data_IF_556765892143
#
_entry.id   IF_556765892143
#
_cell.length_a   1.000
_cell.length_b   1.000
_cell.length_c   1.000
_cell.angle_alpha   90.00
_cell.angle_beta   90.00
_cell.angle_gamma   90.00
#
_symmetry.space_group_name_H-M   'P 1'
#
loop_
_entity.id
_entity.type
_entity.pdbx_description
1 polymer ?
#
# COMPACT_ATOMS: atom_id res chain seq x y z
N UNK A 1 -7.93 -6.79 70.84
CA UNK A 1 -8.14 -5.85 71.79
C UNK A 1 -9.16 -5.50 71.19
N UNK A 2 -10.06 -5.20 72.00
CA UNK A 2 -11.97 -4.98 72.35
C UNK A 2 -12.51 -3.63 72.25
N UNK A 3 -13.74 -3.40 71.29
CA UNK A 3 -15.15 -2.82 71.41
C UNK A 3 -14.68 -1.11 71.53
N UNK A 4 -15.86 -0.80 70.39
CA UNK A 4 -16.67 -0.02 70.48
C UNK A 4 -16.64 0.91 71.58
N UNK A 5 -17.47 2.05 71.35
CA UNK A 5 -17.90 2.90 70.86
C UNK A 5 -18.57 4.44 71.59
N UNK A 6 -18.83 5.45 71.10
CA UNK A 6 -19.60 6.35 71.93
C UNK A 6 -19.22 8.02 71.71
N UNK A 7 -20.15 8.15 71.21
CA UNK A 7 -21.17 9.57 71.18
C UNK A 7 -21.02 11.03 72.12
N UNK A 8 -21.74 11.72 71.29
CA UNK A 8 -22.43 13.08 71.76
C UNK A 8 -22.81 13.44 70.47
N UNK A 9 -24.20 13.23 69.71
CA UNK A 9 -25.61 14.05 70.58
C UNK A 9 -25.62 15.81 70.52
N UNK A 10 -26.37 15.50 69.18
CA UNK A 10 -27.79 16.82 69.85
C UNK A 10 -27.32 18.04 69.80
N UNK A 11 -28.70 18.62 68.73
CA UNK A 11 -30.03 19.29 69.41
C UNK A 11 -30.50 20.64 68.43
N UNK A 12 -32.08 19.63 67.99
CA UNK A 12 -33.55 20.31 67.90
C UNK A 12 -33.26 21.00 66.80
N UNK A 13 -35.06 21.32 66.39
CA UNK A 13 -36.38 21.35 67.01
C UNK A 13 -36.81 21.33 65.96
N UNK A 14 -38.12 20.12 65.83
CA UNK A 14 -39.24 20.56 64.93
C UNK A 14 -40.65 21.60 65.95
N UNK A 15 -41.79 21.64 65.81
CA UNK A 15 -42.36 21.25 64.43
C UNK A 15 -43.58 21.91 63.62
N UNK A 16 -44.18 22.36 62.89
CA UNK A 16 -45.62 22.86 62.88
C UNK A 16 -46.01 22.16 61.50
N UNK A 17 -47.01 21.41 61.33
CA UNK A 17 -47.97 20.68 60.08
C UNK A 17 -48.76 21.69 59.28
N UNK A 18 -48.70 20.83 57.75
CA UNK A 18 -50.05 21.60 57.22
C UNK A 18 -50.02 20.43 56.12
N UNK A 19 -51.26 20.07 56.29
CA UNK A 19 -51.86 18.79 55.37
C UNK A 19 -51.31 19.34 53.50
N UNK A 20 -51.34 18.48 52.92
CA UNK A 20 -51.75 17.05 52.28
C UNK A 20 -51.44 16.52 51.26
N UNK A 21 -51.78 15.16 51.22
CA UNK A 21 -51.79 14.36 50.22
C UNK A 21 -51.00 13.50 49.41
N UNK A 22 -50.96 12.06 49.21
CA UNK A 22 -50.65 11.33 48.46
C UNK A 22 -49.01 10.74 47.86
N UNK A 23 -48.55 9.99 47.61
CA UNK A 23 -48.54 8.48 47.75
C UNK A 23 -47.52 7.77 46.78
N UNK A 24 -47.17 6.54 47.00
CA UNK A 24 -46.71 5.70 46.38
C UNK A 24 -44.72 5.75 46.77
N UNK A 25 -44.70 4.92 48.08
CA UNK A 25 -43.27 3.74 47.97
C UNK A 25 -43.25 2.70 46.95
N UNK A 26 -42.78 2.81 45.33
CA UNK A 26 -42.45 1.46 45.12
C UNK A 26 -40.85 1.78 44.28
N UNK A 27 -40.27 0.72 44.89
CA UNK A 27 -38.71 0.22 44.81
C UNK A 27 -38.77 0.42 43.10
N UNK A 28 -37.60 0.65 42.46
CA UNK A 28 -37.73 1.04 41.01
C UNK A 28 -36.21 -0.28 40.56
N UNK A 29 -36.79 -1.78 40.38
CA UNK A 29 -35.86 -2.56 40.01
C UNK A 29 -34.84 -1.55 38.56
N UNK A 30 -33.77 -1.16 38.67
CA UNK A 30 -33.36 -0.54 37.48
C UNK A 30 -33.04 -1.96 36.44
N UNK A 31 -33.83 -2.51 35.89
CA UNK A 31 -33.71 -3.43 34.92
C UNK A 31 -33.02 -3.01 33.77
N UNK A 32 -31.78 -3.14 33.94
CA UNK A 32 -30.90 -2.92 32.24
C UNK A 32 -31.43 -3.53 31.98
N UNK A 33 -32.41 -3.29 30.51
CA UNK A 33 -33.05 -3.90 29.57
C UNK A 33 -31.92 -3.69 28.66
N UNK A 34 -30.78 -4.14 28.49
CA UNK A 34 -30.19 -4.51 27.64
C UNK A 34 -30.91 -4.73 25.92
N UNK A 35 -31.86 -3.78 25.40
CA UNK A 35 -32.35 -3.59 24.16
C UNK A 35 -31.05 -4.18 23.30
N UNK A 36 -31.59 -5.27 22.50
CA UNK A 36 -30.53 -5.98 21.26
C UNK A 36 -30.94 -4.57 20.50
N UNK A 37 -29.33 -3.71 20.24
CA UNK A 37 -29.26 -2.99 19.32
C UNK A 37 -28.92 -3.31 18.23
N UNK A 38 -29.98 -4.56 17.59
CA UNK A 38 -30.19 -4.81 16.26
C UNK A 38 -30.52 -4.07 15.34
N UNK A 39 -29.66 -2.55 15.61
CA UNK A 39 -29.70 -1.41 14.52
C UNK A 39 -29.10 -2.18 13.03
N UNK A 40 -29.86 -1.92 12.14
CA UNK A 40 -29.27 -2.51 11.01
C UNK A 40 -28.32 -1.67 10.52
N UNK A 41 -28.31 -0.98 10.77
CA UNK A 41 -26.34 0.14 10.86
C UNK A 41 -25.62 0.29 11.61
N UNK A 42 -25.59 -1.17 12.32
CA UNK A 42 -24.08 -1.83 13.08
C UNK A 42 -23.58 -2.49 12.34
N UNK A 43 -23.99 -3.41 11.75
CA UNK A 43 -23.30 -4.38 10.84
C UNK A 43 -22.39 -3.62 9.51
N UNK A 44 -23.40 -2.98 9.17
CA UNK A 44 -22.53 -1.74 7.84
C UNK A 44 -21.71 -0.89 8.27
N UNK A 45 -21.77 -0.27 9.96
CA UNK A 45 -20.94 0.63 10.64
C UNK A 45 -19.35 0.05 10.57
N UNK A 46 -19.73 -1.39 11.56
CA UNK A 46 -18.47 -2.57 11.58
C UNK A 46 -18.06 -2.94 10.57
N UNK A 47 -18.67 -3.28 9.15
CA UNK A 47 -17.95 -3.25 7.79
C UNK A 47 -17.51 -2.06 7.05
N UNK A 48 -17.97 -0.94 7.45
CA UNK A 48 -17.33 0.12 6.83
C UNK A 48 -16.01 0.14 8.12
N UNK A 49 -15.73 0.35 9.16
CA UNK A 49 -14.45 0.20 10.18
C UNK A 49 -13.57 -0.48 9.29
N UNK A 50 -14.11 -2.23 9.37
CA UNK A 50 -13.50 -2.62 8.73
C UNK A 50 -12.45 -2.83 7.41
N UNK A 51 -13.02 -2.62 6.87
CA UNK A 51 -13.10 -1.49 5.24
C UNK A 51 -12.05 -1.17 5.51
N UNK A 52 -12.02 -0.46 6.03
CA UNK A 52 -11.07 1.30 6.28
C UNK A 52 -9.52 1.07 7.49
N UNK A 53 -9.98 0.24 7.98
CA UNK A 53 -8.70 -0.36 8.36
C UNK A 53 -8.16 -1.32 7.71
N UNK A 54 -8.55 -2.51 7.25
CA UNK A 54 -8.00 -3.39 5.92
C UNK A 54 -7.54 -2.22 4.65
N UNK A 55 -7.80 -1.48 4.32
CA UNK A 55 -7.60 -0.15 3.38
C UNK A 55 -6.45 -0.10 3.98
N UNK A 56 -6.27 0.61 4.80
CA UNK A 56 -5.06 1.51 5.31
C UNK A 56 -4.32 0.67 5.90
N UNK A 57 -4.60 -0.93 6.01
CA UNK A 57 -2.99 -1.71 6.67
C UNK A 57 -2.30 -1.82 5.09
N UNK A 58 -3.79 -2.49 4.34
CA UNK A 58 -3.15 -2.65 2.63
C UNK A 58 -1.79 -1.87 1.95
N UNK A 59 -2.24 -0.31 2.12
CA UNK A 59 -2.20 0.85 1.90
C UNK A 59 -0.75 1.19 2.59
N UNK A 60 -0.34 1.03 3.98
CA UNK A 60 0.97 1.34 4.81
C UNK A 60 1.56 0.33 4.50
N UNK A 61 1.35 -0.93 4.45
CA UNK A 61 2.29 -2.45 3.66
C UNK A 61 2.52 -2.15 2.61
N UNK A 62 2.05 -2.00 1.40
CA UNK A 62 2.37 -0.97 0.46
C UNK A 62 3.71 -0.28 0.35
N UNK A 63 3.15 0.83 1.32
CA UNK A 63 4.18 1.78 0.98
C UNK A 63 5.98 1.03 1.71
N UNK A 64 5.72 0.03 2.40
CA UNK A 64 7.11 -0.40 3.49
C UNK A 64 7.55 -1.63 2.15
N UNK A 65 6.89 -1.90 1.44
CA UNK A 65 7.16 -3.15 0.44
C UNK A 65 8.00 -2.11 -0.99
N UNK A 66 7.60 -1.31 -0.58
CA UNK A 66 7.89 -0.40 -2.18
C UNK A 66 9.35 0.26 -2.34
N UNK A 67 10.45 -0.36 -2.82
CA UNK A 67 11.58 -0.06 -2.84
C UNK A 67 11.67 0.83 -4.36
N UNK A 68 11.72 2.14 -4.05
CA UNK A 68 12.40 3.46 -5.10
C UNK A 68 13.76 3.56 -5.32
N UNK A 69 14.37 3.25 -5.94
CA UNK A 69 16.05 3.48 -6.47
C UNK A 69 16.17 4.06 -7.89
N UNK A 70 17.20 4.73 -7.93
CA UNK A 70 18.20 5.51 -8.87
C UNK A 70 18.21 4.35 -10.18
N UNK A 71 18.77 4.80 -11.12
CA UNK A 71 18.86 3.40 -12.22
C UNK A 71 19.87 2.82 -12.25
N UNK A 72 20.98 3.25 -12.06
CA UNK A 72 21.82 2.33 -11.61
C UNK A 72 22.07 2.15 -10.47
N UNK A 73 21.56 2.18 -9.31
CA UNK A 73 21.30 1.49 -7.96
C UNK A 73 20.35 0.16 -8.20
N UNK A 74 19.14 0.11 -9.27
CA UNK A 74 18.21 -0.45 -9.76
C UNK A 74 18.96 -1.64 -10.61
N UNK A 75 20.10 -1.43 -11.55
CA UNK A 75 20.69 -2.23 -12.29
C UNK A 75 21.64 -2.51 -11.64
N UNK A 76 22.30 -2.06 -10.68
CA UNK A 76 23.29 -3.46 -9.95
C UNK A 76 22.63 -4.16 -8.91
N UNK A 77 21.20 -4.19 -8.45
CA UNK A 77 20.64 -4.97 -7.41
C UNK A 77 20.17 -6.19 -8.64
N UNK A 78 19.90 -5.74 -9.94
CA UNK A 78 19.66 -6.96 -10.81
C UNK A 78 20.89 -7.89 -11.34
N UNK A 79 21.57 -7.02 -11.60
CA UNK A 79 22.68 -7.89 -11.46
C UNK A 79 23.38 -8.49 -10.97
N UNK A 80 23.39 -8.14 -9.27
CA UNK A 80 23.09 -9.33 -7.51
C UNK A 80 22.05 -10.54 -8.07
N UNK A 81 21.26 -10.58 -9.18
CA UNK A 81 20.57 -11.33 -9.34
C UNK A 81 20.79 -12.28 -10.33
N UNK A 82 22.12 -12.11 -11.13
CA UNK A 82 22.57 -12.67 -12.65
C UNK A 82 21.26 -12.21 -13.02
N UNK A 83 20.74 -11.07 -13.57
CA UNK A 83 19.52 -10.42 -14.21
C UNK A 83 19.80 -9.12 -14.69
N UNK A 84 19.36 -8.30 -15.57
CA UNK A 84 19.24 -7.53 -16.26
C UNK A 84 17.89 -6.07 -16.09
N UNK A 85 17.87 -4.81 -16.03
CA UNK A 85 16.96 -4.29 -15.82
C UNK A 85 16.06 -4.41 -17.51
N UNK A 86 14.64 -4.48 -16.93
CA UNK A 86 13.90 -5.01 -18.00
C UNK A 86 14.15 -4.55 -19.50
N UNK A 87 14.42 -5.95 -20.29
CA UNK A 87 14.16 -5.90 -21.52
C UNK A 87 13.03 -6.61 -22.74
N UNK A 88 12.95 -5.83 -23.20
CA UNK A 88 11.26 -6.66 -24.68
C UNK A 88 12.19 -6.60 -25.66
N UNK A 89 11.73 -7.59 -26.43
CA UNK A 89 11.53 -7.70 -27.59
C UNK A 89 10.52 -7.48 -28.42
N UNK A 90 9.97 -7.60 -28.09
CA UNK A 90 7.96 -7.63 -28.90
C UNK A 90 7.25 -6.86 -28.59
N UNK A 91 6.23 -6.59 -28.86
CA UNK A 91 4.89 -5.83 -28.67
C UNK A 91 4.53 -6.73 -27.89
N UNK A 92 4.54 -7.80 -27.84
CA UNK A 92 3.56 -8.75 -26.76
C UNK A 92 4.29 -8.49 -25.43
N UNK A 93 5.74 -8.51 -25.28
CA UNK A 93 6.23 -8.76 -23.77
C UNK A 93 6.29 -7.26 -23.53
N UNK A 94 6.47 -5.89 -23.81
CA UNK A 94 6.19 -4.80 -23.61
C UNK A 94 4.42 -4.33 -23.46
N UNK A 95 3.57 -5.17 -24.04
CA UNK A 95 2.20 -5.08 -23.69
C UNK A 95 1.98 -5.94 -22.03
N UNK A 96 2.78 -7.16 -21.97
CA UNK A 96 2.56 -7.61 -20.79
C UNK A 96 3.23 -6.87 -19.57
N UNK A 97 4.44 -6.15 -19.91
CA UNK A 97 4.97 -5.11 -18.66
C UNK A 97 4.35 -4.50 -18.35
N UNK A 98 3.60 -3.78 -19.09
CA UNK A 98 2.62 -3.21 -19.05
C UNK A 98 1.16 -2.97 -18.18
N UNK A 99 0.88 -4.12 -18.44
CA UNK A 99 -0.35 -4.83 -18.06
C UNK A 99 -0.45 -5.46 -16.37
N UNK A 100 1.04 -5.36 -16.07
CA UNK A 100 1.33 -6.10 -14.51
C UNK A 100 2.21 -5.52 -14.08
N UNK A 101 3.08 -4.53 -14.59
CA UNK A 101 3.97 -3.63 -13.22
C UNK A 101 3.31 -2.81 -12.49
N UNK A 102 1.90 -2.66 -12.23
CA UNK A 102 1.46 -2.40 -11.13
C UNK A 102 1.34 -1.11 -11.13
N UNK A 103 0.99 -0.52 -10.40
CA UNK A 103 0.46 1.36 -10.15
C UNK A 103 1.63 2.11 -10.70
N UNK A 104 2.58 2.14 -10.32
CA UNK A 104 3.72 2.97 -10.03
C UNK A 104 4.86 2.89 -11.48
N UNK A 105 5.49 3.99 -11.65
CA UNK A 105 6.77 3.91 -13.03
C UNK A 105 7.80 3.25 -12.90
N UNK A 106 8.50 2.38 -13.41
CA UNK A 106 9.14 1.34 -13.17
C UNK A 106 10.39 1.58 -14.48
N UNK A 107 11.64 1.49 -13.74
CA UNK A 107 12.93 1.49 -14.36
C UNK A 107 13.07 0.58 -15.38
N UNK A 108 13.57 0.66 -17.07
CA UNK A 108 13.65 -0.40 -17.44
C UNK A 108 15.04 -0.37 -18.59
N UNK A 109 15.56 -1.52 -19.13
CA UNK A 109 17.18 -1.57 -19.31
C UNK A 109 17.37 -0.74 -20.43
N UNK A 110 17.07 0.42 -20.79
CA UNK A 110 17.43 1.25 -21.84
C UNK A 110 17.87 2.38 -21.53
N UNK A 111 18.69 2.94 -21.78
CA UNK A 111 19.88 4.34 -21.41
C UNK A 111 20.65 4.87 -23.08
N UNK A 112 20.36 6.06 -22.86
CA UNK A 112 21.54 6.94 -23.30
C UNK A 112 22.33 8.23 -22.54
N UNK A 113 23.71 8.37 -23.41
CA UNK A 113 24.22 9.10 -22.87
C UNK A 113 23.85 11.09 -22.78
N UNK A 114 23.38 11.13 -23.74
CA UNK A 114 22.59 12.45 -23.98
C UNK A 114 21.28 12.17 -25.20
N UNK A 115 20.32 13.57 -24.48
CA UNK A 115 19.21 13.44 -25.48
C UNK A 115 19.18 13.27 -27.16
N UNK A 116 20.29 13.45 -27.20
CA UNK A 116 21.04 13.10 -28.99
C UNK A 116 21.56 11.65 -29.04
N UNK A 117 21.52 11.54 -28.15
CA UNK A 117 22.39 9.80 -28.40
C UNK A 117 21.17 9.07 -28.93
N UNK A 118 21.65 7.61 -29.47
CA UNK A 118 21.02 6.09 -29.48
C UNK A 118 21.04 5.60 -28.35
N UNK A 119 19.25 5.14 -28.39
CA UNK A 119 19.07 4.36 -26.74
C UNK A 119 20.11 2.80 -27.08
N UNK A 120 20.98 2.62 -25.86
CA UNK A 120 21.32 1.15 -25.58
C UNK A 120 20.45 0.23 -24.39
N UNK A 121 20.04 -0.95 -24.83
CA UNK A 121 20.38 -1.40 -23.87
C UNK A 121 21.45 -1.76 -22.71
N UNK A 122 21.95 -2.98 -21.52
CA UNK A 122 22.04 -2.67 -20.58
C UNK A 122 23.56 -3.30 -21.05
N UNK A 123 23.40 -4.60 -21.94
CA UNK A 123 24.57 -5.01 -23.03
C UNK A 123 24.98 -4.52 -24.18
N UNK A 124 24.79 -3.26 -24.00
CA UNK A 124 25.51 -2.31 -24.92
C UNK A 124 25.14 -2.38 -26.72
N UNK A 125 23.83 -3.52 -26.60
CA UNK A 125 23.17 -3.49 -28.14
C UNK A 125 22.47 -2.25 -27.92
N UNK A 126 22.25 -1.77 -29.28
CA UNK A 126 21.80 -0.47 -29.78
C UNK A 126 19.92 -0.93 -29.65
N UNK A 127 19.01 -0.11 -29.17
CA UNK A 127 17.40 -0.25 -29.41
C UNK A 127 16.93 0.37 -30.72
N UNK A 128 15.95 -0.57 -31.51
CA UNK A 128 15.59 -1.33 -32.40
C UNK A 128 14.69 0.65 -32.94
N UNK A 129 14.13 1.07 -32.00
CA UNK A 129 13.78 2.09 -32.36
C UNK A 129 11.97 1.66 -31.92
N UNK A 130 11.51 0.31 -31.87
CA UNK A 130 10.33 -0.18 -32.62
C UNK A 130 8.99 0.80 -31.60
N UNK A 131 9.30 1.21 -30.31
CA UNK A 131 8.40 2.42 -29.48
C UNK A 131 9.04 3.44 -29.13
N UNK A 132 8.34 4.16 -29.68
CA UNK A 132 8.57 5.82 -29.42
C UNK A 132 9.19 5.91 -27.62
N UNK A 133 10.12 6.20 -27.06
CA UNK A 133 10.58 6.85 -25.42
C UNK A 133 10.04 8.16 -25.26
N UNK A 134 9.16 8.46 -24.88
CA UNK A 134 9.02 9.84 -24.32
C UNK A 134 9.60 11.00 -23.67
N UNK A 135 10.08 12.14 -23.81
CA UNK A 135 10.76 12.95 -23.10
C UNK A 135 12.06 13.24 -23.19
N UNK A 136 13.44 13.90 -22.62
CA UNK A 136 14.51 14.39 -22.72
C UNK A 136 15.70 13.56 -21.85
N UNK A 137 15.28 12.52 -20.73
CA UNK A 137 15.96 11.88 -20.18
C UNK A 137 16.87 10.84 -20.79
N UNK A 138 17.51 10.78 -19.77
CA UNK A 138 18.69 9.48 -20.18
C UNK A 138 18.28 8.08 -19.71
N UNK A 139 17.88 7.95 -19.03
CA UNK A 139 17.33 6.84 -18.45
C UNK A 139 16.05 6.23 -18.63
N UNK A 140 15.54 5.10 -19.27
CA UNK A 140 13.69 4.99 -19.38
C UNK A 140 13.32 4.23 -18.59
N UNK A 141 11.85 4.25 -18.34
CA UNK A 141 10.95 3.68 -17.78
C UNK A 141 9.76 3.69 -18.37
N UNK A 142 9.27 2.81 -17.68
CA UNK A 142 7.71 2.15 -17.93
C UNK A 142 7.07 3.00 -17.00
N UNK A 143 5.54 3.62 -17.89
CA UNK A 143 4.23 4.14 -17.22
C UNK A 143 3.18 3.57 -17.70
N UNK A 144 1.73 3.89 -16.73
CA UNK A 144 0.86 3.47 -17.65
C UNK A 144 0.55 3.89 -18.99
N UNK A 145 1.00 4.72 -20.08
CA UNK A 145 0.99 5.12 -20.91
C UNK A 145 2.05 4.31 -22.11
N UNK A 146 3.10 4.10 -21.85
CA UNK A 146 3.91 3.52 -22.45
C UNK A 146 5.73 3.86 -22.18
N UNK A 147 6.13 4.25 -22.58
CA UNK A 147 7.89 4.45 -22.78
C UNK A 147 7.96 5.55 -22.18
N UNK A 148 9.00 5.94 -21.47
CA UNK A 148 9.26 8.13 -20.88
C UNK A 148 10.62 7.67 -20.30
N UNK A 149 11.22 8.80 -20.35
CA UNK A 149 12.81 9.02 -19.88
C UNK A 149 12.61 10.24 -18.72
N UNK A 150 13.82 9.77 -18.10
CA UNK A 150 13.57 10.65 -16.74
C UNK A 150 15.15 10.97 -16.79
N UNK A 151 15.88 11.57 -15.69
CA UNK A 151 16.77 11.61 -15.03
C UNK A 151 17.43 10.25 -14.59
N UNK A 152 18.97 10.12 -14.40
CA UNK A 152 19.34 8.96 -13.81
C UNK A 152 18.81 8.66 -12.65
N UNK A 153 19.19 9.80 -11.59
CA UNK A 153 19.14 9.93 -10.10
C UNK A 153 17.42 9.89 -9.44
N UNK A 154 16.73 10.13 -10.25
CA UNK A 154 15.14 9.78 -9.96
C UNK A 154 14.90 8.52 -9.30
N UNK A 155 13.66 8.37 -8.16
CA UNK A 155 13.70 7.48 -7.97
C UNK A 155 12.22 6.37 -8.27
N UNK A 156 12.87 5.51 -8.92
CA UNK A 156 11.50 4.71 -9.08
C UNK A 156 11.75 2.86 -8.97
N UNK A 157 10.82 2.57 -8.83
CA UNK A 157 10.47 0.94 -8.78
C UNK A 157 11.56 0.44 -10.07
N UNK A 158 11.69 -0.62 -10.61
CA UNK A 158 12.63 -1.19 -11.27
C UNK A 158 12.01 -2.99 -11.68
N UNK A 159 12.25 -3.23 -13.09
CA UNK A 159 11.82 -4.42 -13.16
C UNK A 159 12.80 -5.39 -13.58
N UNK A 160 13.52 -6.70 -13.48
CA UNK A 160 14.48 -7.11 -13.82
C UNK A 160 14.11 -7.99 -14.40
N UNK A 161 14.74 -8.25 -15.68
CA UNK A 161 14.93 -9.23 -16.54
C UNK A 161 16.07 -10.67 -16.47
N UNK A 162 15.32 -11.64 -16.52
CA UNK A 162 16.52 -13.36 -16.56
C UNK A 162 16.00 -13.69 -17.95
N UNK A 163 17.14 -14.03 -18.91
CA UNK A 163 16.70 -14.98 -19.84
C UNK A 163 16.93 -16.46 -19.01
N UNK A 164 16.03 -17.09 -19.35
CA UNK A 164 15.89 -18.56 -19.01
C UNK A 164 17.12 -19.24 -19.81
N UNK A 165 17.79 -19.82 -19.75
CA UNK A 165 18.97 -20.84 -20.60
C UNK A 165 18.21 -22.15 -21.21
N UNK A 166 16.96 -22.15 -20.92
CA UNK A 166 16.25 -23.10 -22.01
C UNK A 166 15.86 -22.34 -23.42
N UNK A 167 15.54 -21.11 -23.29
CA UNK A 167 15.12 -20.84 -24.62
C UNK A 167 16.43 -20.31 -25.32
N UNK A 168 17.86 -19.84 -24.68
CA UNK A 168 18.68 -19.96 -25.79
C UNK A 168 19.27 -20.99 -26.26
N UNK A 169 19.35 -22.36 -25.26
CA UNK A 169 18.98 -24.00 -26.17
C UNK A 169 18.33 -24.12 -27.14
N UNK A 170 17.16 -24.06 -26.93
CA UNK A 170 16.17 -24.05 -28.13
C UNK A 170 16.09 -22.82 -29.47
N UNK A 171 17.00 -21.98 -29.00
CA UNK A 171 16.81 -20.92 -30.37
C UNK A 171 18.03 -21.79 -30.83
N UNK A 172 19.56 -22.01 -30.08
CA UNK A 172 20.67 -22.51 -30.65
C UNK A 172 20.28 -23.71 -31.77
N UNK A 173 19.55 -24.51 -31.24
CA UNK A 173 18.94 -25.87 -31.78
C UNK A 173 17.70 -25.68 -32.73
N UNK A 174 17.20 -24.30 -33.18
CA UNK A 174 16.38 -23.84 -34.20
C UNK A 174 17.63 -23.78 -35.34
N UNK A 175 18.58 -23.08 -35.07
CA UNK A 175 19.50 -22.42 -36.47
C UNK A 175 20.71 -23.19 -36.65
N UNK A 176 20.54 -24.63 -36.33
CA UNK A 176 21.52 -25.57 -36.93
C UNK A 176 20.36 -26.52 -38.13
#
# INVERSE_FOLDING_TARGET
MTVEEASSKILQTEPTSRESMEEGRSGKDLQRKCLPITSPLIPLYCCIIIIMVLATIVMVLSTFLSDARNWTSSQTFCTSLEAVLGQFETEEELFFLKRYKGPSDHWIGLRRESSHHVWKWTDSTEYNASFVIKGVGECAYLNDIGLSSARSYTDRNWICSKTNNVTMELNTLRTF
#
